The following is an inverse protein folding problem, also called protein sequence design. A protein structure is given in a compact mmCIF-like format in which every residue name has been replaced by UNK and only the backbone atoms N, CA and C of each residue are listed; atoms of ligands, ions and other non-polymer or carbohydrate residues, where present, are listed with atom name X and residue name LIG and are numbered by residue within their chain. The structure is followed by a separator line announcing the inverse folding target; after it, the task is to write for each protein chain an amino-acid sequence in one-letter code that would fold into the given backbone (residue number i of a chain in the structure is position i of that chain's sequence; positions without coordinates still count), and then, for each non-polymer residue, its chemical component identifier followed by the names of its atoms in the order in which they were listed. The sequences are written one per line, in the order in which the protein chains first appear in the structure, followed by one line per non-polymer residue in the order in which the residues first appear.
data_IF_565850347803
#
_entry.id   IF_565850347803
#
_cell.length_a   1.000
_cell.length_b   1.000
_cell.length_c   1.000
_cell.angle_alpha   90.00
_cell.angle_beta   90.00
_cell.angle_gamma   90.00
#
_symmetry.space_group_name_H-M   'P 1'
#
loop_
_entity.id
_entity.type
_entity.pdbx_description
1 polymer ?
#
# COMPACT_ATOMS: atom_id res chain seq x y z
N UNK A 1 -7.99 -13.35 -8.94
CA UNK A 1 -9.08 -13.41 -9.91
C UNK A 1 -8.79 -11.73 -10.78
N UNK A 2 -7.84 -11.26 -11.16
CA UNK A 2 -7.11 -10.38 -12.46
C UNK A 2 -7.41 -10.61 -13.17
N UNK A 3 -8.75 -11.25 -14.02
CA UNK A 3 -8.62 -11.11 -15.81
C UNK A 3 -7.55 -9.87 -16.38
N UNK A 4 -6.45 -10.11 -17.19
CA UNK A 4 -6.12 -8.81 -18.04
C UNK A 4 -7.27 -7.94 -18.66
N UNK A 5 -7.67 -7.62 -18.21
CA UNK A 5 -8.60 -6.53 -18.93
C UNK A 5 -8.11 -5.34 -19.55
N UNK A 6 -7.57 -5.56 -20.85
CA UNK A 6 -7.09 -4.93 -21.47
C UNK A 6 -7.14 -3.29 -21.50
N UNK A 7 -7.84 -2.68 -20.59
CA UNK A 7 -7.92 -1.35 -20.34
C UNK A 7 -6.86 -0.82 -19.27
N UNK A 8 -6.61 -1.92 -18.54
CA UNK A 8 -5.53 -1.54 -17.19
C UNK A 8 -4.37 -1.44 -17.16
N UNK A 9 -3.90 -2.38 -18.34
CA UNK A 9 -2.48 -2.58 -19.11
C UNK A 9 -2.10 -1.84 -20.18
N UNK A 10 -1.64 -0.67 -20.31
CA UNK A 10 -1.14 -0.12 -21.44
C UNK A 10 -0.33 -0.75 -22.47
N UNK A 11 -0.22 -0.03 -23.72
CA UNK A 11 0.14 -0.64 -24.88
C UNK A 11 1.21 0.16 -24.90
N UNK A 12 1.51 0.81 -24.57
CA UNK A 12 3.19 1.77 -24.81
C UNK A 12 3.85 1.38 -23.72
N UNK A 13 4.90 0.53 -24.39
CA UNK A 13 6.31 -0.40 -23.78
C UNK A 13 6.95 0.79 -22.43
N UNK A 14 6.69 1.70 -22.32
CA UNK A 14 7.55 2.95 -21.75
C UNK A 14 6.23 2.96 -20.79
N UNK A 15 5.06 3.06 -20.53
CA UNK A 15 3.97 3.26 -19.79
C UNK A 15 4.04 1.43 -18.89
N UNK A 16 4.13 0.69 -20.07
CA UNK A 16 4.07 -0.76 -18.69
C UNK A 16 5.43 -0.91 -18.29
N UNK A 17 6.65 -0.70 -18.56
CA UNK A 17 8.15 -0.04 -17.72
C UNK A 17 7.76 0.38 -16.20
N UNK A 18 7.34 1.86 -16.97
CA UNK A 18 7.17 2.69 -15.20
C UNK A 18 5.64 1.87 -14.59
N UNK A 19 4.85 1.33 -14.82
CA UNK A 19 4.06 0.63 -13.96
C UNK A 19 4.16 -0.14 -13.38
N UNK A 20 5.53 -1.16 -13.49
CA UNK A 20 6.09 -2.53 -13.42
C UNK A 20 7.13 -1.97 -12.27
N UNK A 21 8.07 -1.16 -12.84
CA UNK A 21 8.68 -0.45 -11.33
C UNK A 21 8.36 -0.26 -10.06
N UNK A 22 7.42 0.45 -10.63
CA UNK A 22 6.78 1.13 -9.16
C UNK A 22 5.37 0.16 -8.74
N UNK A 23 4.83 -1.20 -9.39
CA UNK A 23 4.84 -2.26 -8.56
C UNK A 23 5.91 -3.01 -8.08
N UNK A 24 6.56 -3.57 -8.52
CA UNK A 24 7.86 -4.02 -7.77
C UNK A 24 8.16 -3.31 -6.47
N UNK A 25 8.81 -2.03 -6.76
CA UNK A 25 8.96 -0.86 -5.47
C UNK A 25 8.01 -1.00 -4.27
N UNK A 26 6.38 -1.22 -4.41
CA UNK A 26 5.58 -1.23 -3.66
C UNK A 26 5.40 -3.11 -2.83
N UNK A 27 6.17 -3.82 -3.77
CA UNK A 27 6.07 -5.18 -3.49
C UNK A 27 7.50 -5.04 -2.40
N UNK A 28 8.64 -4.68 -2.84
CA UNK A 28 9.68 -4.89 -1.97
C UNK A 28 9.13 -4.24 -0.38
N UNK A 29 8.70 -3.64 -0.46
CA UNK A 29 8.12 -3.00 1.08
C UNK A 29 7.00 -3.81 1.79
N UNK A 30 6.36 -4.18 0.49
CA UNK A 30 4.99 -4.70 0.99
C UNK A 30 5.95 -6.40 2.19
N UNK A 31 7.09 -6.90 0.67
CA UNK A 31 7.25 -8.24 1.23
C UNK A 31 8.39 -7.62 2.84
N UNK A 32 9.37 -6.64 2.82
CA UNK A 32 9.63 -6.31 3.99
C UNK A 32 8.47 -6.40 5.23
N UNK A 33 7.57 -5.74 5.31
CA UNK A 33 6.62 -5.92 6.14
C UNK A 33 5.93 -7.10 6.41
N UNK A 34 5.50 -8.00 5.73
CA UNK A 34 4.89 -9.14 5.84
C UNK A 34 6.22 -9.82 6.48
N UNK A 35 7.49 -9.83 6.20
CA UNK A 35 8.47 -11.11 7.31
C UNK A 35 8.71 -10.88 8.34
N UNK A 36 8.28 -9.35 9.04
CA UNK A 36 8.35 -8.59 10.08
C UNK A 36 7.16 -9.16 10.90
N UNK A 37 5.77 -9.15 10.25
CA UNK A 37 4.77 -9.50 10.63
C UNK A 37 4.54 -11.08 10.83
N UNK A 38 4.92 -11.92 9.74
CA UNK A 38 5.42 -13.10 10.24
C UNK A 38 6.83 -13.56 11.16
N UNK A 39 7.53 -12.50 11.51
CA UNK A 39 8.84 -13.33 11.98
C UNK A 39 8.23 -13.71 13.56
N UNK A 40 8.92 -15.16 13.88
CA UNK A 40 8.86 -15.51 15.63
C UNK A 40 10.11 -14.20 16.44
N UNK A 41 10.42 -13.52 15.81
CA UNK A 41 11.11 -12.42 16.56
C UNK A 41 10.53 -11.05 16.29
N UNK A 42 9.30 -10.85 16.20
CA UNK A 42 8.77 -9.89 15.80
C UNK A 42 8.94 -8.55 16.66
N UNK A 43 9.21 -8.47 18.21
CA UNK A 43 8.85 -7.86 19.06
C UNK A 43 10.30 -6.65 19.02
N UNK A 44 11.14 -7.73 18.36
CA UNK A 44 12.88 -7.16 18.59
C UNK A 44 12.50 -6.27 17.44
N UNK A 45 12.14 -6.98 15.80
CA UNK A 45 12.38 -6.45 14.61
C UNK A 45 11.25 -5.28 14.46
N UNK A 46 10.41 -5.14 15.27
CA UNK A 46 9.58 -4.05 15.17
C UNK A 46 10.14 -2.03 15.33
N UNK A 47 11.00 -2.59 16.07
CA UNK A 47 11.27 -0.63 16.32
C UNK A 47 12.53 -0.77 14.93
N UNK A 48 13.38 -1.21 14.47
CA UNK A 48 14.60 -1.10 13.45
C UNK A 48 13.48 -1.00 12.15
N UNK A 49 12.42 -2.11 11.92
CA UNK A 49 11.63 -1.49 10.84
C UNK A 49 10.54 0.14 11.28
N UNK A 50 10.48 0.15 12.11
CA UNK A 50 9.98 1.44 12.59
C UNK A 50 10.82 2.47 11.83
N UNK A 51 12.31 2.10 12.58
CA UNK A 51 13.08 3.34 12.66
C UNK A 51 13.22 3.67 10.41
N UNK A 52 13.25 2.47 9.99
CA UNK A 52 13.54 2.53 8.35
C UNK A 52 12.50 2.88 7.39
N UNK A 53 11.41 2.61 8.24
CA UNK A 53 10.22 2.99 7.39
C UNK A 53 9.68 4.30 7.19
N UNK A 54 10.40 5.58 7.52
CA UNK A 54 10.14 6.83 6.98
C UNK A 54 11.34 7.03 5.69
N UNK A 55 12.06 6.41 5.56
CA UNK A 55 12.84 6.02 4.46
C UNK A 55 12.07 5.55 3.19
N UNK A 56 11.84 4.75 3.22
CA UNK A 56 11.07 3.62 2.42
C UNK A 56 9.76 4.56 1.78
N UNK A 57 8.98 5.11 2.99
CA UNK A 57 7.45 6.08 2.52
C UNK A 57 8.39 7.77 1.69
N UNK A 58 9.36 7.92 2.20
CA UNK A 58 9.83 9.20 1.30
C UNK A 58 10.13 8.95 -0.07
N UNK A 59 10.72 7.72 -0.89
CA UNK A 59 10.77 7.34 -1.97
C UNK A 59 9.46 7.55 -2.85
N UNK A 60 8.36 7.12 -2.17
CA UNK A 60 6.82 7.08 -2.74
C UNK A 60 6.13 8.26 -2.54
N UNK A 61 6.40 9.27 -1.37
CA UNK A 61 5.96 10.92 -1.11
C UNK A 61 6.67 11.53 -2.96
N UNK A 62 8.12 12.01 -2.38
CA UNK A 62 8.98 12.14 -3.68
C UNK A 62 8.40 11.35 -4.87
N UNK A 63 8.47 10.39 -5.16
CA UNK A 63 7.71 10.03 -6.51
C UNK A 63 6.37 10.49 -7.43
N UNK A 64 5.55 10.41 -5.75
CA UNK A 64 4.00 10.78 -6.15
C UNK A 64 3.99 12.57 -6.24
N UNK A 65 4.89 12.69 -5.62
CA UNK A 65 4.99 14.45 -5.71
C UNK A 65 3.68 15.24 -5.59
N UNK A 66 3.45 15.49 -7.19
CA UNK A 66 1.97 16.75 -7.25
C UNK A 66 1.21 15.64 -7.59
N UNK A 67 1.38 14.56 -8.27
CA UNK A 67 0.22 13.62 -9.07
C UNK A 67 -0.85 13.02 -8.50
N UNK A 68 -1.61 13.05 -9.06
CA UNK A 68 -2.94 12.34 -8.45
C UNK A 68 -2.95 10.89 -8.25
N UNK A 69 -2.14 10.02 -9.04
CA UNK A 69 -1.53 8.65 -9.04
C UNK A 69 -0.42 8.59 -9.32
N UNK A 70 -0.20 7.28 -8.90
CA UNK A 70 1.37 7.02 -8.91
C UNK A 70 1.93 6.65 -10.82
N UNK A 71 0.84 6.31 -11.61
CA UNK A 71 0.99 6.16 -13.01
C UNK A 71 0.49 7.91 -13.40
N UNK A 72 0.33 9.01 -12.88
CA UNK A 72 -0.30 10.06 -13.25
C UNK A 72 -1.92 10.15 -13.05
N UNK A 73 -2.28 11.03 -14.11
CA UNK A 73 -3.71 11.42 -13.54
C UNK A 73 -4.80 10.20 -13.72
N UNK A 74 -4.63 8.66 -14.02
CA UNK A 74 -5.28 7.99 -14.06
C UNK A 74 -4.96 6.80 -12.75
N UNK A 75 -5.68 6.43 -12.09
CA UNK A 75 -5.60 4.55 -11.29
C UNK A 75 -5.32 4.29 -11.92
N UNK A 76 -4.26 3.08 -11.52
CA UNK A 76 -3.81 1.55 -12.17
C UNK A 76 -3.69 0.74 -11.10
N UNK A 77 -3.19 -0.57 -11.57
CA UNK A 77 -2.72 -1.54 -10.66
C UNK A 77 -1.59 -1.18 -9.41
N UNK A 78 -0.78 -0.87 -10.02
CA UNK A 78 0.16 -0.21 -9.01
C UNK A 78 -0.26 0.89 -7.60
N UNK A 79 -1.22 1.44 -7.85
CA UNK A 79 -1.91 2.67 -7.33
C UNK A 79 -2.61 1.28 -5.82
N UNK A 80 -3.36 0.58 -6.03
CA UNK A 80 -4.37 -0.38 -5.70
C UNK A 80 -3.35 -1.44 -4.58
N UNK A 81 -2.69 -1.47 -5.29
CA UNK A 81 -1.31 -2.38 -4.37
C UNK A 81 -0.68 -1.43 -3.21
N UNK A 82 -0.07 -0.36 -3.72
CA UNK A 82 0.66 0.71 -2.68
C UNK A 82 -0.46 0.92 -1.57
N UNK A 83 -1.42 1.28 -2.27
CA UNK A 83 -2.43 2.32 -1.15
C UNK A 83 -3.20 0.83 -0.14
N UNK A 84 -3.38 0.04 -0.46
CA UNK A 84 -3.21 -1.53 0.20
C UNK A 84 -2.24 -1.77 1.27
N UNK A 85 -1.14 -1.05 1.01
CA UNK A 85 -0.29 -1.32 2.14
C UNK A 85 0.07 -0.49 2.97
N UNK A 86 -0.32 1.36 2.42
CA UNK A 86 -0.26 2.04 3.44
C UNK A 86 -1.77 1.82 4.17
N UNK A 87 -2.59 1.53 3.88
CA UNK A 87 -3.64 1.33 5.11
C UNK A 87 -3.38 0.20 5.92
N UNK A 88 -2.88 -1.18 5.98
CA UNK A 88 -2.41 -1.75 6.46
C UNK A 88 -1.42 -1.01 7.53
N UNK A 89 0.04 -0.19 6.82
CA UNK A 89 0.76 0.25 7.60
C UNK A 89 0.68 1.52 8.92
N UNK A 90 -0.98 2.13 8.27
CA UNK A 90 -1.22 3.28 9.33
C UNK A 90 -2.15 2.26 10.01
N UNK A 91 -2.71 1.07 9.85
CA UNK A 91 -3.71 0.12 11.03
C UNK A 91 -1.99 -0.25 12.11
N UNK A 92 -1.15 -0.77 11.32
CA UNK A 92 0.11 -0.98 12.42
C UNK A 92 0.85 0.33 13.05
N UNK A 93 1.37 1.03 12.69
CA UNK A 93 1.54 2.51 13.23
C UNK A 93 0.84 3.54 12.75
N UNK A 94 0.01 4.49 13.62
CA UNK A 94 -0.96 5.28 13.31
C UNK A 94 -0.34 6.49 12.52
N UNK A 95 0.91 6.88 13.18
CA UNK A 95 1.59 7.97 12.87
C UNK A 95 2.08 8.03 11.88
N UNK A 96 2.73 6.83 11.16
CA UNK A 96 3.64 6.59 10.09
C UNK A 96 3.28 7.56 9.10
N UNK A 97 2.26 8.39 8.57
CA UNK A 97 2.12 8.92 7.49
C UNK A 97 1.93 10.42 7.80
N UNK A 98 2.30 11.12 8.97
CA UNK A 98 1.89 12.26 9.72
C UNK A 98 3.10 12.91 9.15
N UNK A 99 4.61 12.54 8.62
CA UNK A 99 5.32 13.16 7.70
C UNK A 99 5.07 13.37 6.35
N UNK A 100 4.17 12.51 5.80
CA UNK A 100 4.06 12.27 4.24
C UNK A 100 2.76 12.77 3.79
N UNK A 101 2.29 13.75 3.97
CA UNK A 101 1.18 14.50 3.36
C UNK A 101 0.72 13.80 2.22
N UNK A 102 1.15 14.14 1.24
CA UNK A 102 0.93 13.65 -0.05
C UNK A 102 0.44 12.07 -0.34
N UNK A 103 0.99 10.98 0.13
CA UNK A 103 0.71 9.85 0.74
C UNK A 103 -0.26 9.72 1.01
N UNK A 104 -0.61 10.62 2.67
CA UNK A 104 -1.69 10.43 3.26
C UNK A 104 -3.24 10.70 2.20
N UNK A 105 -3.03 12.61 1.73
CA UNK A 105 -4.28 12.92 1.15
C UNK A 105 -4.22 11.26 -0.34
N UNK A 106 -3.15 10.66 -0.60
CA UNK A 106 -3.33 9.92 -2.14
C UNK A 106 -4.05 8.94 -1.32
N UNK A 107 -3.61 8.12 -0.02
CA UNK A 107 -4.70 7.28 0.72
C UNK A 107 -5.90 7.75 0.83
N UNK A 108 -6.00 8.54 1.38
CA UNK A 108 -7.35 9.02 1.46
C UNK A 108 -8.73 8.95 0.41
N UNK A 109 -7.63 9.94 -0.89
CA UNK A 109 -8.41 9.78 -2.27
C UNK A 109 -8.89 8.05 -2.66
N UNK A 110 -8.02 7.57 -2.55
CA UNK A 110 -8.29 6.07 -2.80
C UNK A 110 -9.53 5.58 -2.10
N UNK A 111 -9.31 5.67 -0.82
CA UNK A 111 -10.59 4.83 0.10
C UNK A 111 -11.48 6.00 -0.14
N UNK A 112 -11.61 6.74 -0.57
CA UNK A 112 -12.92 7.49 -0.81
C UNK A 112 -13.51 7.10 -2.32
N UNK A 113 -12.60 6.60 -3.03
CA UNK A 113 -13.29 5.85 -4.32
C UNK A 113 -14.84 5.41 -4.53
N UNK A 114 -16.08 5.78 -5.03
CA UNK A 114 -17.46 5.37 -4.44
C UNK A 114 -17.32 3.77 -4.26
N UNK A 115 -17.23 3.07 -5.01
CA UNK A 115 -17.12 1.67 -5.32
C UNK A 115 -16.57 0.71 -3.90
N UNK A 116 -14.85 0.87 -3.76
CA UNK A 116 -14.18 0.99 -2.73
C UNK A 116 -15.18 1.45 -1.22
N UNK A 117 -14.94 2.50 -1.18
CA UNK A 117 -15.58 3.13 0.15
C UNK A 117 -17.18 2.31 0.12
N UNK A 118 -17.58 2.38 -0.60
CA UNK A 118 -19.10 0.58 -0.34
C UNK A 118 -18.42 -0.78 0.13
N UNK A 119 -17.51 -1.15 -0.30
CA UNK A 119 -17.07 -2.24 0.11
C UNK A 119 -16.26 -2.50 1.73
N UNK A 120 -15.47 -1.18 1.75
CA UNK A 120 -14.72 -0.88 3.24
C UNK A 120 -15.88 -0.68 4.07
N UNK A 121 -16.85 -0.49 4.06
CA UNK A 121 -17.98 -0.16 4.68
C UNK A 121 -18.49 -1.25 5.21
N UNK A 122 -18.21 -2.28 4.24
CA UNK A 122 -19.46 -3.74 4.58
C UNK A 122 -18.36 -4.43 5.47
N UNK A 123 -19.56 -5.44 6.05
CA UNK A 123 -18.98 -6.14 7.17
C UNK A 123 -17.89 -7.28 6.63
N UNK A 124 -18.00 -7.63 5.58
CA UNK A 124 -16.91 -8.47 4.72
C UNK A 124 -15.69 -7.99 4.58
N UNK A 125 -15.74 -6.73 4.55
CA UNK A 125 -14.22 -5.94 4.74
C UNK A 125 -13.82 -6.00 5.98
N UNK A 126 -14.42 -5.12 6.86
CA UNK A 126 -14.45 -5.39 8.21
C UNK A 126 -13.55 -6.36 9.19
N UNK A 127 -14.48 -7.89 8.72
CA UNK A 127 -14.03 -9.06 9.74
C UNK A 127 -12.58 -9.62 8.91
N UNK A 128 -12.05 -8.70 8.00
CA UNK A 128 -11.47 -9.21 6.82
C UNK A 128 -9.69 -8.39 7.82
N UNK A 129 -8.70 -9.99 8.21
CA UNK A 129 -7.77 -9.67 8.20
C UNK A 129 -6.72 -9.21 7.63
N UNK A 130 -5.90 -8.63 8.18
CA UNK A 130 -4.56 -7.98 6.79
C UNK A 130 -3.87 -9.38 6.92
N UNK A 131 -3.56 -10.08 7.84
CA UNK A 131 -2.65 -11.25 7.36
C UNK A 131 -2.99 -12.37 8.17
N UNK A 132 -2.43 -14.02 7.06
CA UNK A 132 -2.68 -14.85 7.57
C UNK A 132 -2.39 -15.47 8.99
N UNK A 133 -3.28 -15.99 9.34
CA UNK A 133 -3.60 -16.60 10.63
C UNK A 133 -2.14 -16.99 12.06
N UNK A 134 -1.20 -16.85 11.19
CA UNK A 134 -0.11 -17.68 12.05
C UNK A 134 0.81 -15.73 11.96
N UNK A 135 0.55 -15.17 11.61
CA UNK A 135 0.91 -13.67 12.00
C UNK A 135 1.40 -13.26 13.31
N UNK A 136 1.90 -12.57 13.87
CA UNK A 136 2.58 -12.04 15.00
C UNK A 136 1.32 -10.75 14.90
N UNK A 137 0.72 -10.42 13.64
CA UNK A 137 0.29 -8.74 13.69
C UNK A 137 -0.53 -9.82 12.26
N UNK A 138 -1.57 -8.95 12.65
CA UNK A 138 -3.16 -9.44 12.12
C UNK A 138 -4.27 -8.21 11.43
N UNK A 139 -4.05 -7.50 11.98
CA UNK A 139 -4.86 -6.51 12.11
C UNK A 139 -5.71 -6.43 13.26
N UNK A 140 -5.52 -6.35 14.71
CA UNK A 140 -6.25 -6.01 15.51
C UNK A 140 -6.70 -4.69 15.86
N UNK A 141 -8.31 -4.69 15.46
CA UNK A 141 -9.02 -3.92 16.47
C UNK A 141 -9.78 -5.27 17.06
#
# INVERSE_FOLDING_TARGET
LIKTNHQIVPNCKKQRAILHMLLNASLDLRMNFARLCCSPDFENLKDPFLKGLPDSLRIFEEYLGDKTWLAGDKINYPDFHLCELLNQLEKFEPSCLTGFPKLKAYLTRFENLPKLKEYMSSEEFKKRDCMGKLAKWRNNY
#
